data_IF_252162115143
#
_entry.id   IF_252162115143
#
_cell.length_a   1.000
_cell.length_b   1.000
_cell.length_c   1.000
_cell.angle_alpha   90.00
_cell.angle_beta   90.00
_cell.angle_gamma   90.00
#
_symmetry.space_group_name_H-M   'P 1'
#
loop_
_entity.id
_entity.type
_entity.pdbx_description
1 polymer ?
#
# COMPACT_ATOMS: atom_id res chain seq x y z
N UNK A 1 6.91 -0.78 -3.49
CA UNK A 1 8.05 -1.49 -1.92
C UNK A 1 7.25 -2.09 -0.94
N UNK A 2 7.82 -3.44 -0.80
CA UNK A 2 7.68 -4.22 0.19
C UNK A 2 8.51 -3.62 1.54
N UNK A 3 7.46 -4.20 2.43
CA UNK A 3 8.00 -3.94 3.74
C UNK A 3 8.35 -5.43 4.24
N UNK A 4 8.77 -5.51 5.50
CA UNK A 4 9.73 -6.98 5.77
C UNK A 4 8.56 -7.91 5.54
N UNK A 5 9.25 -9.63 4.98
CA UNK A 5 8.44 -10.48 4.47
C UNK A 5 7.56 -10.62 5.46
N UNK A 6 6.32 -11.13 4.91
CA UNK A 6 5.29 -11.27 5.91
C UNK A 6 5.65 -12.61 7.02
N UNK A 7 5.70 -12.98 8.26
CA UNK A 7 5.93 -13.94 8.80
C UNK A 7 4.33 -15.02 8.80
N UNK A 8 3.32 -14.56 8.60
CA UNK A 8 2.40 -15.37 8.57
C UNK A 8 1.31 -14.32 7.71
N UNK A 9 0.00 -14.70 7.53
CA UNK A 9 -1.34 -13.73 6.67
C UNK A 9 -0.92 -12.35 6.13
N UNK A 10 -0.33 -11.74 7.05
CA UNK A 10 -0.49 -10.30 6.59
C UNK A 10 0.74 -9.70 5.87
N UNK A 11 0.52 -9.42 4.80
CA UNK A 11 0.84 -8.36 3.75
C UNK A 11 1.05 -6.78 4.26
N UNK A 12 2.42 -6.46 4.13
CA UNK A 12 2.17 -4.88 4.10
C UNK A 12 2.98 -4.20 3.13
N UNK A 13 2.78 -3.63 2.11
CA UNK A 13 3.32 -2.72 1.27
C UNK A 13 3.07 -1.29 0.99
N UNK A 14 3.67 -0.23 0.33
CA UNK A 14 3.71 0.55 -0.02
C UNK A 14 4.10 1.34 -1.55
N UNK A 15 2.62 1.86 -2.11
CA UNK A 15 3.05 2.15 -3.74
C UNK A 15 3.63 3.02 -4.41
N UNK A 16 4.62 3.50 -4.83
CA UNK A 16 5.46 4.59 -5.10
C UNK A 16 4.98 5.30 -6.66
N UNK A 17 5.33 6.42 -7.28
CA UNK A 17 4.94 6.59 -8.89
C UNK A 17 6.53 7.78 -8.80
N UNK A 18 6.96 7.64 -10.43
CA UNK A 18 8.22 8.48 -9.94
C UNK A 18 7.49 10.29 -9.86
N UNK A 19 6.22 11.07 -10.37
CA UNK A 19 5.76 11.97 -9.47
C UNK A 19 5.44 12.61 -7.92
N UNK A 20 5.57 11.68 -7.49
CA UNK A 20 4.98 11.21 -6.08
C UNK A 20 6.54 11.58 -5.13
N UNK A 21 6.49 13.07 -4.84
CA UNK A 21 7.71 12.88 -4.01
C UNK A 21 7.11 13.20 -2.27
N UNK A 22 8.41 13.23 -1.46
CA UNK A 22 8.10 13.72 0.11
C UNK A 22 7.17 12.61 0.34
N UNK A 23 7.22 12.56 2.22
CA UNK A 23 6.20 11.93 2.35
C UNK A 23 4.62 11.74 2.52
N UNK A 24 4.37 13.54 2.47
CA UNK A 24 2.93 13.99 2.54
C UNK A 24 2.17 13.63 1.28
N UNK A 25 3.00 13.94 0.09
CA UNK A 25 2.15 13.23 -1.27
C UNK A 25 2.09 11.59 -1.64
N UNK A 26 3.18 11.20 -0.56
CA UNK A 26 3.32 9.65 -0.62
C UNK A 26 2.05 9.05 -0.04
N UNK A 27 1.90 9.32 0.98
CA UNK A 27 0.97 9.26 2.16
C UNK A 27 -0.71 9.34 1.38
N UNK A 28 -1.14 10.84 0.55
CA UNK A 28 -1.85 11.07 0.26
C UNK A 28 -2.67 10.54 -1.02
N UNK A 29 -1.13 10.04 -1.74
CA UNK A 29 -1.60 9.20 -2.83
C UNK A 29 -1.87 7.39 -2.51
N UNK A 30 -1.54 6.90 -1.35
CA UNK A 30 -1.66 5.62 -0.94
C UNK A 30 -3.03 5.72 -0.22
N UNK A 31 -3.36 6.85 0.28
CA UNK A 31 -4.53 6.69 0.69
C UNK A 31 -5.81 7.20 -0.25
N UNK A 32 -5.23 7.97 -1.34
CA UNK A 32 -6.13 7.58 -2.37
C UNK A 32 -6.76 6.34 -2.99
N UNK A 33 -5.33 5.46 -3.18
CA UNK A 33 -5.65 3.76 -3.62
C UNK A 33 -6.45 3.03 -2.18
N UNK A 34 -6.42 3.66 -1.12
CA UNK A 34 -6.83 2.97 -0.35
C UNK A 34 -8.42 3.19 -0.72
N UNK A 35 -8.63 4.69 -0.60
CA UNK A 35 -10.29 4.34 -0.27
C UNK A 35 -10.62 3.97 -1.97
N UNK A 36 -10.17 3.73 -3.06
CA UNK A 36 -10.61 2.86 -4.21
C UNK A 36 -10.62 1.16 -4.15
N UNK A 37 -10.08 1.53 -2.58
CA UNK A 37 -9.83 -0.39 -2.46
C UNK A 37 -10.39 -0.57 -1.25
N UNK A 38 -11.49 0.27 -0.83
CA UNK A 38 -11.95 -0.23 0.52
C UNK A 38 -13.91 0.24 0.17
N UNK A 39 -14.55 -0.14 1.41
CA UNK A 39 -15.85 -0.12 1.10
C UNK A 39 -16.39 1.47 0.76
N UNK A 40 -16.96 1.83 -0.29
CA UNK A 40 -17.65 3.07 -0.56
C UNK A 40 -18.99 2.75 -1.23
N UNK A 41 -19.45 4.19 -2.02
CA UNK A 41 -20.56 3.98 -2.29
C UNK A 41 -21.05 2.58 -3.11
N UNK A 42 -20.33 2.27 -4.04
CA UNK A 42 -19.89 1.08 -5.24
C UNK A 42 -18.88 0.36 -4.48
N UNK A 43 -19.00 -1.26 -4.27
CA UNK A 43 -17.80 -2.27 -3.85
C UNK A 43 -16.97 -2.38 -4.82
N UNK A 44 -15.50 -2.30 -4.45
CA UNK A 44 -14.83 -2.24 -5.22
C UNK A 44 -14.43 -3.95 -5.56
N UNK A 45 -13.66 -4.38 -6.56
CA UNK A 45 -13.54 -5.47 -7.12
C UNK A 45 -12.49 -5.99 -6.05
N UNK A 46 -11.69 -5.59 -5.55
CA UNK A 46 -11.17 -6.25 -3.85
C UNK A 46 -10.94 -4.81 -3.07
N UNK A 47 -11.03 -5.80 -1.80
CA UNK A 47 -10.41 -5.23 -0.85
C UNK A 47 -9.50 -5.43 -0.30
N UNK A 48 -8.73 -3.82 0.08
CA UNK A 48 -7.43 -3.59 1.07
C UNK A 48 -8.19 -2.65 2.71
N UNK A 49 -6.82 -3.01 3.28
CA UNK A 49 -6.98 -2.49 4.76
C UNK A 49 -5.79 -1.43 4.70
N UNK A 50 -5.77 -0.58 5.42
CA UNK A 50 -4.66 0.62 5.57
C UNK A 50 -4.35 0.26 7.28
N UNK A 51 -3.29 1.06 7.06
CA UNK A 51 -2.25 1.46 8.86
C UNK A 51 -1.57 2.54 8.58
N UNK A 52 -1.73 3.27 9.89
CA UNK A 52 -0.41 4.51 10.08
C UNK A 52 0.55 3.88 10.22
N UNK A 53 1.98 3.54 10.06
CA UNK A 53 3.35 3.53 10.95
C UNK A 53 3.61 4.58 11.49
N UNK A 54 4.05 5.15 12.81
CA UNK A 54 4.40 5.98 13.37
C UNK A 54 5.96 6.17 13.96
N UNK A 55 6.61 7.12 14.03
CA UNK A 55 8.24 7.01 14.95
C UNK A 55 7.19 7.18 16.53
N UNK A 56 8.38 6.52 17.64
CA UNK A 56 9.35 5.67 17.59
C UNK A 56 8.94 4.21 16.80
N UNK A 57 8.15 3.51 17.20
CA UNK A 57 7.66 2.60 17.24
C UNK A 57 8.42 1.30 15.60
N UNK A 58 8.10 2.13 14.83
CA UNK A 58 8.71 2.38 13.55
C UNK A 58 9.68 2.11 12.75
N UNK A 59 11.05 3.06 13.59
CA UNK A 59 12.03 3.79 13.13
C UNK A 59 12.96 2.27 12.03
N UNK A 60 13.25 1.77 13.55
CA UNK A 60 14.38 0.92 12.74
C UNK A 60 13.86 0.14 11.30
N UNK A 61 12.50 0.08 10.86
CA UNK A 61 12.14 -0.81 9.46
C UNK A 61 11.75 0.20 8.44
N UNK A 62 11.35 1.72 8.97
CA UNK A 62 10.66 2.73 8.23
C UNK A 62 11.77 3.59 7.26
N UNK A 63 12.97 3.76 8.49
CA UNK A 63 14.03 5.04 8.35
C UNK A 63 14.87 4.30 7.21
N UNK A 64 15.32 3.21 6.76
CA UNK A 64 16.19 2.74 5.58
C UNK A 64 15.44 2.94 4.45
N UNK A 65 14.07 2.36 4.64
CA UNK A 65 13.09 2.31 3.45
C UNK A 65 12.98 3.87 2.73
N UNK A 66 12.33 4.75 3.93
CA UNK A 66 12.29 6.43 3.28
C UNK A 66 13.44 6.93 2.83
N UNK A 67 14.95 6.81 3.63
CA UNK A 67 16.11 7.10 2.91
C UNK A 67 16.15 6.71 1.50
N UNK A 68 15.99 5.81 1.33
CA UNK A 68 15.60 5.66 -0.26
C UNK A 68 14.72 5.95 -1.26
N UNK A 69 13.57 7.05 -0.76
CA UNK A 69 12.81 7.68 -1.00
C UNK A 69 13.16 9.22 -1.28
N UNK A 70 14.19 9.12 -0.56
CA UNK A 70 14.55 11.09 -0.36
C UNK A 70 14.00 11.38 0.81
N UNK A 71 13.19 10.75 1.46
CA UNK A 71 12.39 11.40 2.22
C UNK A 71 13.11 11.45 3.71
N UNK A 72 13.02 12.33 4.11
CA UNK A 72 13.81 12.84 5.67
C UNK A 72 12.62 12.22 6.92
N UNK A 73 13.99 11.81 7.66
CA UNK A 73 13.59 11.80 9.40
C UNK A 73 12.65 12.84 10.18
N UNK A 74 12.64 13.75 9.77
CA UNK A 74 11.87 14.76 10.63
C UNK A 74 10.23 14.87 10.07
N UNK A 75 10.23 14.45 8.26
CA UNK A 75 9.21 14.41 7.68
C UNK A 75 8.41 13.15 8.40
N UNK A 76 9.20 11.84 8.40
CA UNK A 76 8.68 10.94 8.77
C UNK A 76 8.26 11.07 10.41
N UNK A 77 8.72 11.55 11.51
CA UNK A 77 8.99 11.42 12.49
C UNK A 77 7.32 12.68 12.50
N UNK A 78 7.03 13.65 11.93
CA UNK A 78 5.88 14.60 11.39
C UNK A 78 4.63 14.01 11.42
N UNK A 79 4.68 13.04 10.38
CA UNK A 79 3.48 12.42 9.17
C UNK A 79 3.44 10.96 9.50
N UNK A 80 4.27 10.20 9.68
CA UNK A 80 3.81 8.55 9.61
C UNK A 80 3.38 8.00 8.28
N UNK A 81 3.87 6.62 8.01
CA UNK A 81 3.95 6.27 6.71
C UNK A 81 2.23 5.60 6.65
N UNK A 82 1.54 5.52 5.82
CA UNK A 82 0.29 5.17 5.03
C UNK A 82 0.83 3.83 4.69
N UNK A 83 0.53 2.68 5.08
CA UNK A 83 1.25 1.36 4.76
C UNK A 83 -0.35 0.21 4.06
N UNK A 84 -0.56 0.27 3.11
CA UNK A 84 -1.39 -0.73 2.81
C UNK A 84 -1.15 -2.32 2.74
N UNK A 85 -2.38 -2.78 3.53
CA UNK A 85 -2.53 -4.22 4.42
C UNK A 85 -3.41 -5.00 3.19
N UNK A 86 -2.94 -5.99 3.69
CA UNK A 86 -3.77 -7.26 3.15
C UNK A 86 -3.50 -8.41 4.09
N UNK A 87 -5.04 -8.73 4.72
CA UNK A 87 -4.94 -10.05 5.49
C UNK A 87 -5.45 -10.97 5.07
N UNK A 88 -4.40 -12.30 4.93
CA UNK A 88 -4.97 -13.27 3.86
C UNK A 88 -5.20 -14.12 4.91
N UNK A 89 -7.03 -14.09 4.57
CA UNK A 89 -7.53 -15.85 5.94
C UNK A 89 -7.97 -16.45 4.74
N UNK A 90 -7.98 -16.33 3.28
CA UNK A 90 -8.50 -17.02 2.50
C UNK A 90 -7.90 -18.40 2.41
N UNK A 91 -8.20 -19.67 2.31
CA UNK A 91 -7.37 -20.77 1.47
C UNK A 91 -7.46 -20.82 0.06
N UNK A 92 -8.01 -19.75 -1.09
CA UNK A 92 -7.99 -19.74 -1.44
C UNK A 92 -7.87 -18.80 -2.77
N UNK A 93 -6.40 -18.35 -2.73
CA UNK A 93 -6.19 -17.24 -3.34
C UNK A 93 -5.24 -17.68 -4.66
N UNK A 94 -5.24 -19.26 -4.34
CA UNK A 94 -4.24 -19.82 -5.58
C UNK A 94 -5.21 -21.14 -5.57
N UNK A 95 -6.23 -21.27 -6.38
CA UNK A 95 -7.25 -22.30 -6.71
C UNK A 95 -6.42 -23.23 -7.85
N UNK A 96 -7.07 -24.25 -8.09
CA UNK A 96 -6.87 -25.14 -9.07
C UNK A 96 -6.91 -24.48 -10.52
N UNK A 97 -5.67 -24.85 -11.72
CA UNK A 97 -6.34 -24.37 -12.91
C UNK A 97 -7.69 -24.37 -13.27
N UNK A 98 -8.24 -23.22 -13.78
CA UNK A 98 -9.62 -23.12 -14.27
C UNK A 98 -10.51 -22.44 -13.83
N UNK A 99 -10.30 -21.77 -12.35
CA UNK A 99 -10.44 -21.09 -11.67
C UNK A 99 -10.24 -19.43 -11.88
N UNK A 100 -10.55 -18.13 -11.03
CA UNK A 100 -10.05 -16.94 -11.09
C UNK A 100 -8.24 -16.99 -10.26
N UNK A 101 -7.55 -16.00 -10.79
CA UNK A 101 -6.24 -16.05 -10.48
C UNK A 101 -6.78 -14.97 -9.62
N UNK A 102 -6.95 -14.85 -8.05
CA UNK A 102 -7.04 -14.00 -7.18
C UNK A 102 -5.71 -12.73 -6.89
N UNK A 103 -4.72 -13.88 -6.63
CA UNK A 103 -3.98 -12.78 -6.92
C UNK A 103 -3.45 -11.89 -8.37
N UNK A 104 -3.45 -12.56 -9.25
CA UNK A 104 -3.08 -11.53 -10.56
C UNK A 104 -4.58 -10.49 -10.50
N UNK A 105 -5.46 -11.10 -10.11
CA UNK A 105 -7.08 -9.92 -9.98
C UNK A 105 -6.56 -9.18 -8.66
N UNK A 106 -6.04 -9.37 -7.60
CA UNK A 106 -5.63 -7.75 -6.81
C UNK A 106 -4.54 -7.02 -7.35
N UNK A 107 -3.53 -7.83 -7.94
CA UNK A 107 -2.36 -7.06 -8.55
C UNK A 107 -2.88 -6.00 -9.65
N UNK A 108 -3.93 -6.14 -10.63
CA UNK A 108 -4.44 -5.84 -12.19
C UNK A 108 -4.96 -4.79 -11.20
N UNK A 109 -6.14 -5.17 -10.32
CA UNK A 109 -7.04 -3.56 -9.19
C UNK A 109 -5.94 -2.74 -8.64
N UNK A 110 -4.78 -3.15 -8.06
CA UNK A 110 -3.83 -2.21 -7.37
C UNK A 110 -3.42 -1.68 -8.49
N UNK A 111 -2.50 -1.97 -9.42
CA UNK A 111 -2.23 -0.95 -10.44
C UNK A 111 -2.83 -0.25 -11.01
N UNK A 112 -4.41 -0.56 -11.42
CA UNK A 112 -5.29 0.88 -12.03
C UNK A 112 -5.46 1.85 -11.31
N UNK A 113 -5.50 1.15 -9.61
CA UNK A 113 -6.15 2.53 -8.73
C UNK A 113 -4.80 3.33 -8.05
N UNK A 114 -3.51 2.76 -8.44
CA UNK A 114 -2.13 3.47 -8.52
C UNK A 114 -2.16 4.13 -9.78
N UNK A 115 -2.74 4.09 -10.84
CA UNK A 115 -2.33 4.63 -11.99
C UNK A 115 -3.20 5.97 -11.84
N UNK A 116 -4.54 5.95 -11.44
CA UNK A 116 -5.38 6.93 -11.51
C UNK A 116 -4.80 7.66 -9.83
N UNK A 117 -4.30 7.28 -8.69
CA UNK A 117 -4.29 8.00 -7.85
C UNK A 117 -3.07 8.62 -8.24
N UNK A 118 -2.20 8.67 -8.87
CA UNK A 118 -0.76 9.11 -9.27
C UNK A 118 -1.31 10.12 -10.41
N UNK A 119 -1.97 9.73 -11.24
CA UNK A 119 -2.15 10.92 -12.06
C UNK A 119 -3.21 12.35 -11.37
N UNK A 120 -3.33 12.24 -10.60
CA UNK A 120 -3.68 13.27 -9.34
C UNK A 120 -2.51 14.58 -8.99
N UNK A 121 -1.18 13.64 -9.39
CA UNK A 121 0.08 14.18 -8.91
C UNK A 121 1.02 14.63 -10.09
N UNK A 122 0.58 14.50 -11.29
CA UNK A 122 1.03 14.92 -12.57
C UNK A 122 0.47 16.23 -13.85
#
# INVERSE_FOLDING_TARGET
MRLPLPDLSVVNWVMTSPGVHGLVALNAMNESIYRQLSPGDEPPSYFITRTRLASPSADGIVLPLLGALGVSEMEWRRHGLVVLRAVVMTPYLVDPPGTADHCAGLVAALHEATLRAAAEFS
#
